data_IF_915959494903
#
_entry.id   IF_915959494903
#
_cell.length_a   1.000
_cell.length_b   1.000
_cell.length_c   1.000
_cell.angle_alpha   90.00
_cell.angle_beta   90.00
_cell.angle_gamma   90.00
#
_symmetry.space_group_name_H-M   'P 1'
#
loop_
_entity.id
_entity.type
_entity.pdbx_description
1 polymer ?
#
# COMPACT_ATOMS: atom_id res chain seq x y z
N UNK A 1 3.85 14.27 5.42
CA UNK A 1 3.07 13.03 5.24
C UNK A 1 2.77 13.01 4.02
N UNK A 2 2.53 11.91 3.49
CA UNK A 2 2.25 11.41 2.01
C UNK A 2 0.70 11.81 1.52
N UNK A 3 0.25 12.56 0.53
CA UNK A 3 -0.61 12.78 0.04
C UNK A 3 -2.11 11.72 -0.03
N UNK A 4 -3.17 11.73 0.26
CA UNK A 4 -4.32 10.70 0.40
C UNK A 4 -4.78 10.69 -1.36
N UNK A 5 -4.55 11.24 -1.83
CA UNK A 5 -5.65 11.49 -2.69
C UNK A 5 -5.16 10.34 -4.03
N UNK A 6 -4.12 10.24 -3.98
CA UNK A 6 -3.16 9.11 -4.94
C UNK A 6 -4.41 7.81 -4.40
N UNK A 7 -4.07 7.19 -3.80
CA UNK A 7 -5.33 6.38 -2.65
C UNK A 7 -6.52 6.31 -3.12
N UNK A 8 -6.98 7.17 -2.96
CA UNK A 8 -8.24 8.08 -3.28
C UNK A 8 -8.80 7.50 -4.47
N UNK A 9 -8.23 8.55 -5.50
CA UNK A 9 -8.24 7.88 -6.88
C UNK A 9 -8.23 6.64 -7.42
N UNK A 10 -7.35 6.14 -6.63
CA UNK A 10 -6.97 4.36 -7.06
C UNK A 10 -8.24 3.35 -6.91
N UNK A 11 -9.22 3.91 -5.60
CA UNK A 11 -10.04 3.25 -5.03
C UNK A 11 -11.40 3.55 -5.78
N UNK A 12 -11.84 4.97 -6.48
CA UNK A 12 -12.29 5.31 -7.58
C UNK A 12 -12.04 4.80 -8.88
N UNK A 13 -11.42 3.71 -9.08
CA UNK A 13 -10.60 3.14 -10.34
C UNK A 13 -9.26 4.18 -11.16
N UNK A 14 -9.22 5.34 -10.75
CA UNK A 14 -7.71 5.95 -11.53
C UNK A 14 -6.82 5.92 -10.93
N UNK A 15 -6.31 4.50 -12.01
CA UNK A 15 -4.94 3.50 -10.88
C UNK A 15 -4.35 4.37 -12.13
N UNK A 16 -3.09 4.99 -11.49
CA UNK A 16 -1.61 4.98 -12.38
C UNK A 16 -0.82 4.62 -11.83
N UNK A 17 0.43 4.13 -12.73
CA UNK A 17 2.00 4.01 -12.25
C UNK A 17 2.46 4.94 -11.85
N UNK A 18 3.49 4.69 -10.95
CA UNK A 18 4.75 5.64 -10.34
C UNK A 18 5.89 5.45 -11.04
N UNK A 19 6.39 5.96 -12.19
CA UNK A 19 7.82 5.72 -12.84
C UNK A 19 9.14 5.87 -11.81
N UNK A 20 9.93 4.93 -11.72
CA UNK A 20 11.15 5.29 -11.17
C UNK A 20 11.64 3.88 -10.38
N UNK A 21 10.67 3.13 -10.17
CA UNK A 21 10.89 1.98 -9.27
C UNK A 21 10.18 0.95 -9.80
N UNK A 22 10.53 -0.25 -9.36
CA UNK A 22 9.58 -1.81 -10.08
C UNK A 22 7.91 -1.53 -9.03
N UNK A 23 8.27 -0.90 -7.88
CA UNK A 23 6.96 -1.25 -6.70
C UNK A 23 7.36 0.13 -5.79
N UNK A 24 5.99 0.42 -5.10
CA UNK A 24 6.18 1.78 -4.22
C UNK A 24 5.21 1.21 -3.01
N UNK A 25 5.94 0.75 -1.81
CA UNK A 25 5.16 0.63 -0.73
C UNK A 25 5.07 1.53 0.23
N UNK A 26 3.91 1.56 0.65
CA UNK A 26 3.24 2.96 1.61
C UNK A 26 2.32 2.36 2.67
N UNK A 27 2.48 3.68 3.93
CA UNK A 27 1.98 2.90 4.94
C UNK A 27 1.04 4.69 5.08
N UNK A 28 0.61 4.92 6.22
CA UNK A 28 -0.01 6.17 6.77
C UNK A 28 -1.50 6.42 6.93
N UNK A 29 -1.85 5.20 5.98
CA UNK A 29 -2.98 5.62 5.75
C UNK A 29 -3.89 4.18 5.65
N UNK A 30 -4.61 4.28 6.81
CA UNK A 30 -5.29 2.97 7.21
C UNK A 30 -5.86 1.85 6.45
N UNK A 31 -5.83 0.62 5.86
CA UNK A 31 -6.96 0.26 5.04
C UNK A 31 -7.00 -1.51 5.79
N UNK A 32 -8.77 -1.94 5.56
CA UNK A 32 -8.68 -3.25 6.21
C UNK A 32 -8.29 -4.08 6.20
N UNK A 33 -7.51 -4.50 4.96
CA UNK A 33 -6.30 -5.29 4.10
C UNK A 33 -5.29 -4.68 3.26
N UNK A 34 -4.24 -5.41 3.10
CA UNK A 34 -2.95 -4.66 2.06
C UNK A 34 -4.01 -4.57 0.75
N UNK A 35 -3.62 -3.31 0.16
CA UNK A 35 -4.30 -2.88 -1.01
C UNK A 35 -2.68 -2.72 -2.17
N UNK A 36 -3.68 -3.00 -3.17
CA UNK A 36 -2.45 -2.88 -4.32
C UNK A 36 -3.33 -2.66 -5.43
N UNK A 37 -2.54 -1.03 -6.38
CA UNK A 37 -3.06 -0.58 -7.80
C UNK A 37 -1.87 -0.52 -8.04
N UNK A 38 -1.99 -0.61 -9.10
CA UNK A 38 -0.99 -0.82 -10.17
C UNK A 38 0.60 -1.49 -9.47
N UNK A 39 1.49 -0.25 -9.58
CA UNK A 39 2.87 -0.53 -8.77
C UNK A 39 2.97 0.25 -7.34
N UNK A 40 1.96 0.30 -6.95
CA UNK A 40 1.55 0.63 -5.63
C UNK A 40 1.31 -0.12 -4.59
N UNK A 41 1.62 -0.50 -3.15
CA UNK A 41 1.45 -1.09 -2.19
C UNK A 41 0.51 -0.80 -1.26
N UNK A 42 -0.16 -0.97 -0.25
CA UNK A 42 -0.50 0.15 1.29
C UNK A 42 -0.54 -1.09 2.07
N UNK A 43 0.12 -0.80 3.03
CA UNK A 43 0.06 -2.14 3.54
C UNK A 43 -0.07 -1.53 5.32
N UNK A 44 -0.37 -0.26 5.66
CA UNK A 44 -1.02 0.28 6.91
C UNK A 44 -2.23 -0.77 7.11
N UNK A 45 -2.21 -1.59 8.14
CA UNK A 45 -3.61 -2.21 8.31
C UNK A 45 -4.06 -1.66 9.62
N UNK A 46 -3.66 -0.96 9.83
CA UNK A 46 -4.16 0.00 11.58
C UNK A 46 -3.73 -1.06 12.57
N UNK A 47 -2.69 -1.46 12.75
CA UNK A 47 -2.63 -2.23 13.77
C UNK A 47 -2.30 -1.79 15.29
N UNK A 48 -2.69 -0.48 15.27
CA UNK A 48 -2.85 0.35 16.54
C UNK A 48 -4.55 0.07 17.05
N UNK A 49 -5.12 0.05 16.03
CA UNK A 49 -6.53 -0.12 16.04
C UNK A 49 -7.38 -1.27 15.92
N UNK A 50 -6.68 -2.35 15.46
CA UNK A 50 -7.24 -3.74 14.81
C UNK A 50 -5.66 -5.00 15.84
N UNK A 51 -5.07 -4.18 15.74
CA UNK A 51 -4.20 -5.49 16.24
C UNK A 51 -3.28 -6.30 15.00
N UNK A 52 -3.91 -5.77 14.07
CA UNK A 52 -3.15 -6.18 12.16
C UNK A 52 -2.18 -5.77 11.99
N UNK A 53 -0.93 -6.16 12.08
CA UNK A 53 0.16 -5.62 11.69
C UNK A 53 0.47 -6.54 10.45
N UNK A 54 0.43 -5.61 9.27
CA UNK A 54 0.98 -6.38 7.77
C UNK A 54 2.58 -6.28 7.81
N UNK A 55 2.73 -7.75 7.71
CA UNK A 55 4.61 -7.94 7.30
C UNK A 55 4.65 -8.61 5.52
N UNK A 56 5.23 -7.67 4.72
CA UNK A 56 5.34 -8.33 3.63
C UNK A 56 7.27 -8.89 3.14
N UNK A 57 7.65 -9.64 2.87
CA UNK A 57 8.78 -10.14 2.83
C UNK A 57 9.08 -9.40 1.01
N UNK A 58 9.82 -8.86 0.98
CA UNK A 58 10.17 -8.18 -0.59
C UNK A 58 11.67 -9.29 -0.76
N UNK A 59 12.25 -10.10 -0.42
CA UNK A 59 13.37 -10.83 -0.86
C UNK A 59 13.37 -12.04 0.33
N UNK A 60 14.07 -13.08 -0.52
CA UNK A 60 14.82 -14.42 0.30
C UNK A 60 13.62 -15.68 -0.24
N UNK A 61 14.05 -16.53 0.46
CA UNK A 61 13.18 -17.99 0.47
C UNK A 61 12.20 -17.75 0.83
N UNK A 62 10.99 -17.72 0.17
CA UNK A 62 9.67 -17.16 0.70
C UNK A 62 8.99 -16.22 0.20
N UNK A 63 9.81 -14.94 -0.43
CA UNK A 63 9.16 -14.02 -1.14
C UNK A 63 8.74 -14.37 -2.58
#
# INVERSE_FOLDING_TARGET
IWNRERISNSQNGIVKEIKGADTFIFGHTPAVKPLKFANQMYIDTGAVFCGNLTLIQVQGEGA
#
